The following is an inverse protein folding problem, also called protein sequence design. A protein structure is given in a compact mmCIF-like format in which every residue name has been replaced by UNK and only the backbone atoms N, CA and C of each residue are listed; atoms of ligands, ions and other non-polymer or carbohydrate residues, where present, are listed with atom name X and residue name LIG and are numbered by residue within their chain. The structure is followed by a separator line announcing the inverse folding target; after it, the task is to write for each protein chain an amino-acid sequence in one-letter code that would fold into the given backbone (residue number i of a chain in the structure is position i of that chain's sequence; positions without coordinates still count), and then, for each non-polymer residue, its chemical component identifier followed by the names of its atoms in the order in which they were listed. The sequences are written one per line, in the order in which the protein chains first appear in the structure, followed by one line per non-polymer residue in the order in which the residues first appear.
data_IF_853430157788
#
_entry.id   IF_853430157788
#
_cell.length_a   1.000
_cell.length_b   1.000
_cell.length_c   1.000
_cell.angle_alpha   90.00
_cell.angle_beta   90.00
_cell.angle_gamma   90.00
#
_symmetry.space_group_name_H-M   'P 1'
#
loop_
_entity.id
_entity.type
_entity.pdbx_description
1 polymer ?
#
# COMPACT_ATOMS: atom_id res chain seq x y z
N UNK A 1 46.39 -46.96 9.37
CA UNK A 1 45.70 -46.32 8.14
C UNK A 1 44.27 -46.07 8.06
N UNK A 2 43.62 -44.89 8.51
CA UNK A 2 42.40 -44.37 9.09
C UNK A 2 42.26 -43.51 7.19
N UNK A 3 41.22 -43.66 6.51
CA UNK A 3 40.53 -42.93 5.85
C UNK A 3 39.92 -41.84 5.66
N UNK A 4 40.35 -40.71 5.78
CA UNK A 4 39.33 -39.36 6.10
C UNK A 4 38.53 -39.11 4.95
N UNK A 5 37.47 -39.48 4.74
CA UNK A 5 36.50 -38.51 4.21
C UNK A 5 36.17 -37.19 4.68
N UNK A 6 36.89 -36.47 3.71
CA UNK A 6 36.21 -34.74 4.01
C UNK A 6 35.20 -34.71 3.35
N UNK A 7 33.84 -34.35 4.35
CA UNK A 7 32.68 -33.92 3.50
C UNK A 7 33.04 -32.71 3.31
N UNK A 8 32.85 -32.28 1.95
CA UNK A 8 32.41 -30.74 1.43
C UNK A 8 31.11 -30.46 2.16
N UNK A 9 31.19 -29.70 3.41
CA UNK A 9 30.02 -28.82 3.62
C UNK A 9 29.68 -27.60 2.63
N UNK A 10 29.10 -28.27 1.33
CA UNK A 10 28.53 -26.75 0.77
C UNK A 10 28.55 -25.73 1.79
N UNK A 11 28.90 -24.40 1.71
CA UNK A 11 28.72 -23.13 2.00
C UNK A 11 26.93 -23.12 2.10
N UNK A 12 26.50 -22.91 3.01
CA UNK A 12 24.96 -22.40 2.98
C UNK A 12 25.02 -20.61 2.33
N UNK A 13 24.69 -20.82 0.83
CA UNK A 13 24.39 -19.24 0.57
C UNK A 13 23.39 -18.81 1.70
N UNK A 14 23.60 -17.84 2.25
CA UNK A 14 22.87 -17.42 3.18
C UNK A 14 21.26 -16.85 2.97
N UNK A 15 20.59 -17.09 3.42
CA UNK A 15 19.27 -17.43 2.82
C UNK A 15 18.74 -15.71 2.74
N UNK A 16 19.04 -14.58 1.89
CA UNK A 16 18.68 -13.56 1.61
C UNK A 16 17.21 -12.96 1.92
N UNK A 17 16.82 -12.75 3.18
CA UNK A 17 15.12 -12.28 3.20
C UNK A 17 14.85 -11.51 1.67
N UNK A 18 13.74 -12.42 1.06
CA UNK A 18 13.17 -11.59 -0.04
C UNK A 18 12.07 -11.43 -0.05
N UNK A 19 11.24 -10.20 -0.17
CA UNK A 19 10.09 -9.77 -0.52
C UNK A 19 9.02 -9.56 -1.65
N UNK A 20 7.98 -10.46 -1.59
CA UNK A 20 6.78 -10.32 -2.68
C UNK A 20 5.82 -9.23 -2.50
N UNK A 21 5.79 -8.17 -3.71
CA UNK A 21 5.35 -7.23 -3.38
C UNK A 21 3.83 -7.73 -4.81
N UNK A 22 2.42 -8.14 -4.29
CA UNK A 22 2.01 -8.23 -5.01
C UNK A 22 0.75 -6.90 -5.61
N UNK A 23 0.43 -6.51 -6.55
CA UNK A 23 -1.00 -5.41 -6.81
C UNK A 23 -1.82 -5.95 -7.91
N UNK A 24 -2.96 -6.05 -6.97
CA UNK A 24 -4.18 -6.35 -7.69
C UNK A 24 -4.54 -4.93 -7.88
N UNK A 25 -5.05 -5.19 -9.95
CA UNK A 25 -4.98 -3.89 -10.74
C UNK A 25 -6.69 -4.75 -11.06
N UNK A 26 -6.94 -4.08 -11.54
CA UNK A 26 -8.45 -3.79 -12.23
C UNK A 26 -8.52 -2.21 -13.08
N UNK A 27 -8.57 -2.66 -14.40
CA UNK A 27 -9.18 -1.12 -15.30
C UNK A 27 -10.31 -0.96 -15.46
N UNK A 28 -10.94 -0.42 -15.26
CA UNK A 28 -12.78 0.37 -15.90
C UNK A 28 -14.17 -0.89 -15.38
N UNK A 29 -13.25 -1.87 -14.05
CA UNK A 29 -13.70 -2.86 -13.74
C UNK A 29 -14.56 -3.42 -12.62
N UNK A 30 -13.74 -1.66 -12.14
CA UNK A 30 -14.49 -1.76 -10.29
C UNK A 30 -15.39 -0.27 -9.84
N UNK A 31 -14.92 -0.11 -9.00
CA UNK A 31 -15.48 1.39 -8.34
C UNK A 31 -14.69 2.49 -8.31
N UNK A 32 -13.49 2.37 -8.96
CA UNK A 32 -12.49 3.15 -9.18
C UNK A 32 -12.03 3.78 -10.52
N UNK A 33 -12.38 3.24 -11.55
CA UNK A 33 -12.76 3.52 -12.81
C UNK A 33 -10.94 3.82 -13.11
N UNK A 34 -10.98 5.19 -13.89
CA UNK A 34 -10.18 6.01 -14.15
C UNK A 34 -8.94 6.23 -13.44
N UNK A 35 -8.96 6.32 -11.66
CA UNK A 35 -8.45 6.54 -10.59
C UNK A 35 -7.37 4.94 -10.33
N UNK A 36 -8.33 4.16 -10.52
CA UNK A 36 -7.66 2.85 -10.22
C UNK A 36 -5.57 2.73 -11.65
N UNK A 37 -6.40 3.66 -12.93
CA UNK A 37 -5.36 3.52 -13.79
C UNK A 37 -4.25 4.57 -13.09
N UNK A 38 -4.63 5.59 -13.03
CA UNK A 38 -3.64 7.14 -12.38
C UNK A 38 -2.75 6.38 -11.11
N UNK A 39 -3.32 5.71 -10.11
CA UNK A 39 -3.21 4.87 -8.99
C UNK A 39 -1.72 4.56 -9.38
N UNK A 40 -2.36 3.33 -10.19
CA UNK A 40 -1.08 1.97 -10.87
C UNK A 40 0.26 2.82 -11.50
N UNK A 41 -0.51 3.98 -12.54
CA UNK A 41 0.85 5.22 -13.23
C UNK A 41 1.58 5.72 -11.82
N UNK A 42 1.13 5.94 -11.40
CA UNK A 42 1.85 6.67 -9.67
C UNK A 42 2.52 5.72 -9.09
N UNK A 43 2.22 4.34 -8.94
CA UNK A 43 3.16 3.60 -8.22
C UNK A 43 4.25 2.80 -9.30
N UNK A 44 4.33 3.02 -10.32
CA UNK A 44 5.34 2.57 -10.91
C UNK A 44 6.09 3.53 -11.47
N UNK A 45 6.10 5.26 -11.33
CA UNK A 45 6.88 5.81 -11.62
C UNK A 45 7.45 6.57 -10.00
N UNK A 46 6.86 6.25 -9.20
CA UNK A 46 7.50 6.21 -7.62
C UNK A 46 8.05 5.36 -7.34
N UNK A 47 7.06 4.37 -7.08
CA UNK A 47 7.85 2.98 -6.11
C UNK A 47 8.51 2.12 -7.23
N UNK A 48 8.63 1.92 -8.09
CA UNK A 48 9.44 0.94 -9.17
C UNK A 48 10.78 1.71 -9.94
N UNK A 49 10.62 3.30 -9.88
CA UNK A 49 11.69 3.83 -10.55
C UNK A 49 13.03 3.94 -9.24
N UNK A 50 12.81 3.70 -7.90
CA UNK A 50 14.04 3.74 -6.77
C UNK A 50 14.52 5.19 -6.67
N UNK A 51 13.85 6.04 -6.92
CA UNK A 51 14.24 7.49 -6.61
C UNK A 51 14.28 8.03 -5.95
N UNK A 52 13.49 8.16 -4.94
CA UNK A 52 12.60 8.41 -3.93
C UNK A 52 12.76 8.48 -2.52
N UNK A 53 12.99 9.00 -1.25
CA UNK A 53 12.59 8.40 -0.53
C UNK A 53 11.99 7.08 0.28
N UNK A 54 12.46 6.16 0.41
CA UNK A 54 11.56 5.20 0.97
C UNK A 54 11.08 3.75 0.02
N UNK A 55 11.79 4.48 -1.35
CA UNK A 55 11.79 3.37 -2.54
C UNK A 55 12.75 2.63 -3.36
N UNK A 56 14.14 3.03 -2.30
CA UNK A 56 15.00 2.52 -2.71
C UNK A 56 15.16 0.98 -2.47
N UNK A 57 15.71 -0.16 -3.08
CA UNK A 57 16.02 -1.06 -2.47
C UNK A 57 17.13 -1.49 -2.97
N UNK A 58 18.45 -1.25 -2.15
CA UNK A 58 19.63 -0.86 -2.25
C UNK A 58 20.34 -2.68 -1.86
N UNK A 59 19.18 -3.54 -1.59
CA UNK A 59 19.81 -5.14 -1.02
C UNK A 59 18.84 -5.60 -2.54
N UNK A 60 18.34 -5.31 -3.13
CA UNK A 60 17.76 -6.30 -4.29
C UNK A 60 16.82 -7.14 -3.46
N UNK A 61 16.06 -7.21 -2.26
CA UNK A 61 15.21 -7.33 -1.40
C UNK A 61 13.66 -7.92 -2.13
N UNK A 62 12.92 -7.06 -3.13
CA UNK A 62 11.98 -6.78 -3.34
C UNK A 62 11.87 -7.73 -4.61
N UNK A 63 10.53 -7.95 -5.28
CA UNK A 63 10.03 -8.23 -6.17
C UNK A 63 8.33 -8.24 -6.32
N UNK A 64 7.72 -7.60 -7.72
CA UNK A 64 6.45 -7.24 -7.82
C UNK A 64 6.24 -8.22 -8.77
N UNK A 65 4.77 -8.47 -8.62
CA UNK A 65 3.48 -9.10 -9.23
C UNK A 65 2.49 -8.66 -9.47
N UNK A 66 1.87 -7.36 -10.54
CA UNK A 66 0.88 -6.70 -10.85
C UNK A 66 -0.06 -7.93 -11.87
N UNK A 67 -0.76 -8.52 -11.03
CA UNK A 67 -2.18 -9.09 -11.40
C UNK A 67 -3.43 -8.31 -11.78
N UNK A 68 -3.49 -7.98 -12.85
CA UNK A 68 -4.55 -7.79 -14.08
C UNK A 68 -5.34 -8.62 -14.24
N UNK A 69 -6.94 -7.77 -13.13
CA UNK A 69 -8.09 -8.50 -13.15
C UNK A 69 -8.96 -8.01 -14.68
N UNK A 70 -8.77 -8.74 -15.78
CA UNK A 70 -9.14 -8.46 -17.19
C UNK A 70 -8.27 -8.81 -17.84
N UNK A 71 -8.11 -7.84 -19.14
CA UNK A 71 -7.33 -7.80 -20.46
C UNK A 71 -6.96 -6.68 -20.37
N UNK A 72 -7.47 -5.73 -19.85
CA UNK A 72 -6.74 -4.32 -19.75
C UNK A 72 -5.91 -4.02 -18.87
N UNK A 73 -4.31 -3.49 -19.16
CA UNK A 73 -3.60 -2.49 -18.27
C UNK A 73 -2.79 -1.51 -18.92
N UNK A 74 -3.28 -0.56 -19.35
CA UNK A 74 -3.05 0.79 -20.23
C UNK A 74 -2.12 0.95 -19.25
N UNK A 75 -1.21 1.19 -17.82
CA UNK A 75 -0.50 1.44 -17.21
C UNK A 75 0.91 0.42 -17.52
N UNK A 76 0.37 -0.92 -17.71
CA UNK A 76 1.64 -1.60 -17.71
C UNK A 76 2.13 -1.44 -19.49
N UNK A 77 1.05 -1.57 -20.40
CA UNK A 77 1.59 -1.30 -21.86
C UNK A 77 1.68 0.21 -22.27
N UNK A 78 1.86 1.10 -20.98
CA UNK A 78 2.29 2.46 -21.82
C UNK A 78 3.50 2.72 -21.03
N UNK A 79 2.74 2.78 -19.50
CA UNK A 79 4.19 3.76 -18.73
C UNK A 79 5.12 2.87 -17.63
N UNK A 80 5.00 1.20 -17.58
CA UNK A 80 5.89 0.13 -17.20
C UNK A 80 6.51 0.01 -18.31
N UNK A 81 6.06 -0.24 -19.51
CA UNK A 81 7.10 -1.08 -20.70
C UNK A 81 7.92 0.29 -20.95
N UNK A 82 7.66 1.51 -20.79
CA UNK A 82 8.48 2.58 -21.25
C UNK A 82 9.81 2.31 -20.00
N UNK A 83 9.03 2.36 -18.89
CA UNK A 83 9.88 2.68 -17.69
C UNK A 83 11.10 1.68 -17.87
N UNK A 84 10.61 0.06 -18.21
CA UNK A 84 11.30 -0.91 -18.17
C UNK A 84 12.57 -0.31 -19.82
N UNK A 85 12.14 -0.35 -21.21
CA UNK A 85 13.08 0.17 -22.26
C UNK A 85 13.45 1.31 -22.20
N UNK A 86 13.24 2.34 -20.97
CA UNK A 86 14.64 3.28 -20.77
C UNK A 86 15.50 2.94 -19.36
N UNK A 87 15.18 1.43 -19.00
CA UNK A 87 16.31 0.66 -18.11
C UNK A 87 16.19 1.27 -16.46
N UNK A 88 14.96 2.04 -16.25
CA UNK A 88 14.59 3.15 -14.76
C UNK A 88 13.94 1.76 -14.28
N UNK A 89 13.27 0.67 -14.70
CA UNK A 89 12.96 -0.39 -13.85
C UNK A 89 13.55 -2.00 -14.66
N UNK A 90 13.84 -3.18 -13.70
CA UNK A 90 14.16 -4.00 -13.72
C UNK A 90 13.28 -5.12 -14.48
N UNK A 91 13.36 -5.27 -15.61
CA UNK A 91 12.26 -6.19 -15.71
C UNK A 91 12.40 -7.79 -15.18
N UNK A 92 13.43 -8.14 -14.40
CA UNK A 92 13.64 -9.83 -13.61
C UNK A 92 13.00 -9.31 -12.87
N UNK A 93 12.70 -8.09 -11.83
CA UNK A 93 11.96 -7.98 -10.49
C UNK A 93 10.44 -7.62 -11.01
N UNK A 94 9.99 -7.69 -11.81
CA UNK A 94 8.57 -7.09 -12.42
C UNK A 94 7.71 -7.94 -13.23
N UNK A 95 7.15 -9.02 -12.66
CA UNK A 95 5.97 -9.78 -13.94
C UNK A 95 4.37 -8.93 -14.13
N UNK A 96 4.20 -9.03 -15.06
CA UNK A 96 2.32 -9.16 -15.38
C UNK A 96 1.71 -10.37 -15.34
N UNK A 97 0.61 -10.66 -14.66
CA UNK A 97 -0.19 -11.88 -14.90
C UNK A 97 -1.57 -11.24 -14.65
N UNK A 98 -2.11 -11.78 -16.22
CA UNK A 98 -3.48 -11.28 -16.85
C UNK A 98 -4.59 -12.56 -16.38
N UNK A 99 -5.18 -11.96 -15.81
CA UNK A 99 -6.64 -13.25 -15.36
C UNK A 99 -7.97 -12.79 -15.04
N UNK A 100 -8.86 -14.07 -15.52
CA UNK A 100 -10.60 -13.29 -15.34
C UNK A 100 -11.00 -12.45 -14.05
N UNK A 101 -11.95 -11.44 -14.61
CA UNK A 101 -11.79 -10.66 -12.90
C UNK A 101 -13.08 -11.33 -12.19
N UNK A 102 -12.95 -12.25 -11.21
CA UNK A 102 -13.21 -13.14 -10.42
C UNK A 102 -12.99 -12.80 -9.18
N UNK A 103 -13.22 -13.17 -8.13
CA UNK A 103 -12.52 -12.77 -7.01
C UNK A 103 -12.59 -11.49 -6.47
N UNK A 104 -12.34 -10.68 -7.50
CA UNK A 104 -11.80 -9.55 -7.06
C UNK A 104 -10.49 -9.35 -6.16
N UNK A 105 -9.67 -8.32 -5.57
CA UNK A 105 -8.40 -8.45 -5.13
C UNK A 105 -7.92 -10.12 -4.29
N UNK A 106 -8.88 -10.74 -4.03
CA UNK A 106 -8.29 -11.50 -2.99
C UNK A 106 -8.05 -12.76 -4.48
N UNK A 107 -8.58 -13.22 -5.75
CA UNK A 107 -8.43 -13.43 -7.07
C UNK A 107 -7.41 -13.13 -7.27
N UNK A 108 -7.22 -12.02 -7.57
CA UNK A 108 -5.56 -11.69 -7.97
C UNK A 108 -4.29 -11.89 -6.80
N UNK A 109 -4.53 -11.77 -5.69
CA UNK A 109 -3.82 -12.57 -4.36
C UNK A 109 -3.50 -13.83 -4.79
N UNK A 110 -4.57 -14.63 -4.85
CA UNK A 110 -4.29 -15.93 -5.07
C UNK A 110 -3.39 -16.56 -6.18
N UNK A 111 -3.59 -15.69 -7.76
CA UNK A 111 -3.31 -15.86 -8.78
C UNK A 111 -1.72 -15.80 -8.54
N UNK A 112 -1.26 -14.44 -8.27
CA UNK A 112 0.39 -14.03 -7.38
C UNK A 112 0.81 -15.66 -6.36
N UNK A 113 0.04 -15.74 -5.40
CA UNK A 113 0.68 -16.58 -4.93
C UNK A 113 0.71 -18.15 -5.22
N UNK A 114 -0.11 -18.70 -6.34
CA UNK A 114 -0.06 -20.22 -7.36
C UNK A 114 1.29 -19.61 -8.57
N UNK A 115 1.72 -18.45 -8.70
CA UNK A 115 2.26 -18.57 -9.91
C UNK A 115 3.96 -18.29 -9.19
N UNK A 116 3.99 -18.03 -7.90
CA UNK A 116 5.32 -17.99 -6.73
C UNK A 116 5.32 -19.39 -6.31
N UNK A 117 4.21 -19.85 -6.28
CA UNK A 117 4.63 -21.48 -5.60
C UNK A 117 5.36 -22.06 -6.87
N UNK A 118 4.71 -22.14 -8.01
CA UNK A 118 4.93 -23.04 -8.75
C UNK A 118 6.35 -22.58 -9.35
N UNK A 119 6.67 -21.57 -9.98
CA UNK A 119 8.06 -20.83 -10.41
C UNK A 119 9.25 -20.08 -9.57
N UNK A 120 8.75 -19.68 -7.97
CA UNK A 120 9.84 -19.48 -6.91
C UNK A 120 9.60 -19.73 -5.88
N UNK A 121 9.24 -21.34 -5.58
CA UNK A 121 8.89 -22.08 -4.43
C UNK A 121 9.92 -21.70 -3.55
N UNK A 122 9.14 -21.34 -2.36
CA UNK A 122 10.11 -21.00 -0.81
C UNK A 122 11.13 -19.70 -0.71
N UNK A 123 11.12 -19.19 -1.90
CA UNK A 123 11.77 -17.57 -2.46
C UNK A 123 11.72 -16.48 -1.15
N UNK A 124 9.89 -16.47 -1.46
CA UNK A 124 9.56 -15.13 -0.60
C UNK A 124 9.53 -15.62 1.15
N UNK A 125 10.04 -14.75 1.70
CA UNK A 125 10.06 -14.35 3.41
C UNK A 125 8.34 -14.42 3.69
N UNK A 126 8.56 -12.61 3.12
CA UNK A 126 7.24 -11.66 3.47
C UNK A 126 6.75 -11.55 2.49
N UNK A 127 5.15 -11.22 2.29
CA UNK A 127 4.26 -11.47 1.21
C UNK A 127 3.83 -10.24 1.52
N UNK A 128 3.38 -9.13 0.81
CA UNK A 128 2.99 -7.50 0.47
C UNK A 128 1.70 -7.38 -0.33
N UNK A 129 0.65 -7.89 0.09
CA UNK A 129 -0.56 -7.10 -0.75
C UNK A 129 -1.03 -5.89 -0.80
N UNK A 130 -1.43 -5.63 -2.17
CA UNK A 130 -2.16 -3.77 -2.39
C UNK A 130 -2.78 -4.01 -3.42
N UNK A 131 -3.99 -3.19 -3.93
CA UNK A 131 -5.23 -3.28 -4.48
C UNK A 131 -4.43 -1.78 -5.21
N UNK A 132 -5.25 -1.55 -6.58
CA UNK A 132 -4.99 -0.24 -6.94
C UNK A 132 -6.00 0.69 -6.94
N UNK A 133 -7.07 0.78 -5.67
CA UNK A 133 -7.31 1.82 -5.00
C UNK A 133 -6.89 2.76 -3.98
N UNK A 134 -5.67 2.35 -4.14
CA UNK A 134 -4.71 2.85 -3.03
C UNK A 134 -3.91 4.06 -3.93
N UNK A 135 -3.18 4.88 -3.44
CA UNK A 135 -2.36 5.54 -4.28
C UNK A 135 -0.94 6.23 -2.98
N UNK A 136 0.25 5.45 -3.56
CA UNK A 136 1.17 5.27 -2.65
C UNK A 136 2.77 5.00 -3.46
N UNK A 137 3.55 4.70 -3.12
CA UNK A 137 3.78 4.49 -1.16
C UNK A 137 4.22 6.80 -1.30
N UNK A 138 3.95 7.04 0.07
CA UNK A 138 4.18 8.11 0.56
C UNK A 138 4.86 8.32 1.40
N UNK A 139 6.33 8.49 1.31
CA UNK A 139 7.17 8.64 1.98
C UNK A 139 8.18 9.77 2.58
N UNK A 140 8.27 9.98 4.12
CA UNK A 140 8.34 11.43 4.03
C UNK A 140 10.48 11.23 3.90
N UNK A 141 10.91 12.75 3.15
CA UNK A 141 12.28 12.86 3.15
C UNK A 141 13.09 12.42 3.84
N UNK A 142 12.55 12.19 5.49
CA UNK A 142 13.81 11.40 6.87
C UNK A 142 14.27 10.23 6.47
N UNK A 143 13.51 9.61 5.80
CA UNK A 143 12.96 8.42 5.42
C UNK A 143 14.77 7.74 5.05
N UNK A 144 15.21 6.72 6.17
CA UNK A 144 16.44 6.17 5.62
C UNK A 144 16.66 5.34 4.75
N UNK A 145 18.04 5.57 3.75
CA UNK A 145 17.89 5.24 2.97
C UNK A 145 18.38 4.07 2.41
N UNK A 146 18.04 2.95 3.41
CA UNK A 146 18.46 1.54 3.57
C UNK A 146 16.69 1.06 3.93
N UNK A 147 16.19 1.97 4.19
CA UNK A 147 14.22 1.44 4.50
C UNK A 147 13.36 1.77 3.25
N UNK A 148 13.33 0.83 2.79
CA UNK A 148 12.33 0.46 1.48
C UNK A 148 10.81 0.52 2.49
N UNK A 149 9.73 1.15 1.20
CA UNK A 149 8.39 0.92 2.04
C UNK A 149 7.54 -0.20 2.61
N UNK A 150 8.01 -1.47 2.07
CA UNK A 150 7.68 -2.70 2.71
C UNK A 150 8.11 -2.70 4.23
N UNK A 151 9.16 -2.26 4.31
CA UNK A 151 10.07 -2.34 6.02
C UNK A 151 8.83 -1.55 6.85
N UNK A 152 8.00 -0.51 6.21
CA UNK A 152 6.99 -0.34 7.17
C UNK A 152 6.14 -1.25 7.84
N UNK A 153 5.73 -2.38 6.97
CA UNK A 153 5.08 -3.60 7.26
C UNK A 153 6.09 -4.56 8.12
N UNK A 154 6.90 -4.95 7.58
CA UNK A 154 7.62 -6.17 7.97
C UNK A 154 8.62 -6.09 8.97
N UNK A 155 9.34 -4.53 9.73
CA UNK A 155 9.83 -4.51 10.74
C UNK A 155 9.50 -4.66 11.76
N UNK A 156 7.69 -4.49 11.82
CA UNK A 156 6.66 -5.00 13.33
C UNK A 156 7.30 -6.84 13.25
N UNK A 157 6.93 -7.86 12.10
CA UNK A 157 7.33 -8.88 11.91
C UNK A 157 9.12 -9.56 12.58
N UNK A 158 9.72 -8.87 11.98
CA UNK A 158 11.38 -7.87 12.55
C UNK A 158 10.85 -8.57 14.05
N UNK A 159 10.87 -7.61 14.25
CA UNK A 159 11.16 -7.18 16.16
C UNK A 159 10.13 -8.12 16.71
N UNK A 160 8.96 -8.70 16.36
CA UNK A 160 8.05 -9.40 17.03
C UNK A 160 7.63 -10.66 16.46
N UNK A 161 8.73 -12.05 16.14
CA UNK A 161 8.46 -13.07 15.62
C UNK A 161 6.99 -13.64 16.12
N UNK A 162 6.24 -13.38 16.83
CA UNK A 162 4.19 -13.24 17.11
C UNK A 162 3.74 -12.70 16.11
N UNK A 163 4.23 -11.77 15.76
CA UNK A 163 3.25 -10.72 14.77
C UNK A 163 3.74 -11.57 13.27
N UNK A 164 2.43 -11.89 12.73
CA UNK A 164 2.11 -12.44 11.63
C UNK A 164 1.77 -11.94 10.48
N UNK A 165 0.61 -11.05 10.96
CA UNK A 165 0.31 -10.10 10.01
C UNK A 165 0.47 -8.63 10.26
N UNK A 166 0.53 -7.61 9.17
CA UNK A 166 0.61 -6.00 9.73
C UNK A 166 -0.09 -5.66 8.29
N UNK A 167 -1.13 -4.68 8.66
CA UNK A 167 -2.20 -3.83 8.22
C UNK A 167 -1.84 -2.37 7.91
N UNK A 168 -2.04 -1.81 6.72
CA UNK A 168 -1.93 -0.11 7.17
C UNK A 168 -3.12 0.20 7.94
N UNK A 169 -4.36 -0.49 7.61
CA UNK A 169 -5.98 -0.17 8.13
C UNK A 169 -6.52 -1.60 9.28
N UNK A 170 -6.99 -0.93 10.24
CA UNK A 170 -7.55 -1.86 10.94
C UNK A 170 -9.21 -1.22 11.27
N UNK A 171 -10.27 -2.24 11.71
CA UNK A 171 -11.22 -1.66 11.70
C UNK A 171 -12.06 -2.55 12.68
N UNK A 172 -13.19 -1.96 13.62
CA UNK A 172 -13.61 -3.21 14.25
C UNK A 172 -15.06 -3.26 13.98
N UNK A 173 -15.78 -4.48 13.57
CA UNK A 173 -17.02 -4.61 12.76
C UNK A 173 -17.97 -4.70 14.36
N UNK A 174 -19.39 -4.49 14.46
CA UNK A 174 -19.83 -4.65 15.17
C UNK A 174 -21.33 -4.91 14.69
N UNK A 175 -22.07 -5.53 15.65
CA UNK A 175 -23.17 -6.22 14.58
C UNK A 175 -24.13 -5.04 14.16
N UNK A 176 -24.60 -5.71 13.42
CA UNK A 176 -25.24 -7.31 13.27
C UNK A 176 -24.35 -7.57 12.29
N UNK A 177 -23.23 -7.49 11.75
CA UNK A 177 -21.98 -8.19 11.00
C UNK A 177 -21.66 -9.46 12.08
N UNK A 178 -21.46 -10.43 11.02
CA UNK A 178 -21.32 -11.84 11.29
C UNK A 178 -20.03 -12.45 12.37
N UNK A 179 -19.19 -11.20 11.84
CA UNK A 179 -18.31 -11.55 13.05
C UNK A 179 -17.32 -9.99 13.75
N UNK A 180 -18.00 -9.62 14.46
CA UNK A 180 -17.52 -8.67 15.20
C UNK A 180 -16.44 -8.92 15.57
N UNK A 181 -15.77 -7.60 15.79
CA UNK A 181 -14.36 -7.98 16.21
C UNK A 181 -13.48 -6.92 15.09
N UNK A 182 -12.12 -6.87 15.35
CA UNK A 182 -11.01 -6.29 14.72
C UNK A 182 -11.21 -7.32 13.33
N UNK A 183 -10.89 -6.36 12.31
CA UNK A 183 -10.73 -6.89 10.91
C UNK A 183 -9.31 -5.99 10.54
N UNK A 184 -8.40 -6.73 9.59
CA UNK A 184 -7.35 -5.76 8.69
C UNK A 184 -7.87 -5.50 7.43
N UNK A 185 -8.30 -4.78 6.93
CA UNK A 185 -8.37 -4.29 5.23
C UNK A 185 -7.39 -4.69 4.82
N UNK A 186 -8.26 -5.32 3.83
CA UNK A 186 -7.50 -6.13 2.84
C UNK A 186 -6.90 -5.49 1.52
N UNK A 187 -6.44 -3.68 1.65
CA UNK A 187 -6.17 -2.91 1.25
C UNK A 187 -4.34 -3.05 0.90
N UNK A 188 -3.43 -2.41 2.06
CA UNK A 188 -2.25 -2.56 2.36
C UNK A 188 -2.22 -3.74 3.67
N UNK A 189 -1.52 -4.44 3.50
CA UNK A 189 -0.82 -5.41 4.22
C UNK A 189 0.42 -6.44 3.79
N UNK A 190 0.41 -7.00 5.04
CA UNK A 190 1.54 -7.69 5.20
C UNK A 190 1.57 -8.89 6.17
N UNK A 191 2.12 -10.47 5.34
CA UNK A 191 1.72 -11.44 5.88
C UNK A 191 3.74 -12.17 5.88
N UNK A 192 3.98 -13.06 7.10
CA UNK A 192 5.01 -14.02 6.99
C UNK A 192 4.69 -15.19 6.46
N UNK A 193 5.98 -16.03 5.72
CA UNK A 193 5.30 -17.01 4.72
C UNK A 193 4.53 -18.06 5.55
N UNK A 194 4.28 -18.06 6.78
CA UNK A 194 3.83 -19.35 7.62
C UNK A 194 2.56 -18.72 7.48
N UNK A 195 2.09 -17.32 8.12
CA UNK A 195 0.80 -16.97 8.04
C UNK A 195 -0.30 -17.01 6.53
N UNK A 196 1.09 -16.81 5.76
CA UNK A 196 0.79 -16.97 4.21
C UNK A 196 -0.06 -18.70 3.78
N UNK A 197 0.44 -19.52 4.27
CA UNK A 197 0.26 -21.02 4.47
C UNK A 197 -1.34 -21.23 5.07
N UNK A 198 -1.58 -20.54 6.20
CA UNK A 198 -2.60 -20.69 6.94
C UNK A 198 -3.66 -19.74 6.39
N UNK A 199 -3.46 -19.07 5.98
CA UNK A 199 -4.47 -18.17 4.93
C UNK A 199 -5.05 -19.16 3.57
N UNK A 200 -3.65 -19.56 2.82
CA UNK A 200 -4.34 -20.64 2.00
C UNK A 200 -5.04 -21.78 2.86
N UNK A 201 -4.91 -22.74 4.12
CA UNK A 201 -5.64 -23.38 4.34
C UNK A 201 -6.79 -23.27 4.93
N UNK A 202 -7.06 -21.62 5.41
CA UNK A 202 -8.47 -21.31 5.94
C UNK A 202 -9.30 -21.25 4.52
N UNK A 203 -8.73 -21.01 3.56
CA UNK A 203 -9.44 -20.69 2.20
C UNK A 203 -9.81 -18.97 2.48
N UNK A 204 -8.72 -18.62 3.29
CA UNK A 204 -8.88 -16.79 2.86
C UNK A 204 -8.46 -16.34 1.64
N UNK A 205 -7.70 -16.80 1.22
CA UNK A 205 -7.35 -16.54 -0.62
C UNK A 205 -7.79 -17.52 -1.65
N UNK A 206 -8.81 -17.85 -1.47
CA UNK A 206 -9.94 -18.70 -2.31
C UNK A 206 -10.81 -17.83 -3.15
N UNK A 207 -10.99 -17.57 -4.56
CA UNK A 207 -11.55 -17.48 -5.75
C UNK A 207 -13.16 -17.06 -5.56
N UNK A 208 -13.53 -16.24 -4.99
CA UNK A 208 -14.98 -16.64 -4.67
C UNK A 208 -15.92 -15.76 -6.20
N UNK A 209 -17.00 -15.87 -6.11
CA UNK A 209 -17.60 -14.82 -7.24
C UNK A 209 -18.51 -14.34 -6.88
N UNK A 210 -19.04 -13.66 -5.36
CA UNK A 210 -20.23 -13.12 -4.67
C UNK A 210 -19.65 -12.26 -3.61
N UNK A 211 -19.41 -10.62 -3.59
CA UNK A 211 -19.18 -9.74 -3.13
C UNK A 211 -19.23 -9.76 -1.16
N UNK A 212 -19.72 -10.29 -1.44
CA UNK A 212 -20.36 -10.80 0.36
C UNK A 212 -19.29 -11.57 0.85
N UNK A 213 -19.27 -12.33 -0.02
CA UNK A 213 -18.59 -14.11 0.67
C UNK A 213 -17.04 -13.42 0.41
N UNK A 214 -16.01 -12.77 -0.48
CA UNK A 214 -15.08 -12.31 -0.14
C UNK A 214 -14.84 -11.38 0.72
N UNK A 215 -15.70 -10.23 1.00
CA UNK A 215 -16.10 -9.33 2.31
C UNK A 215 -15.57 -10.43 3.54
N UNK A 216 -16.81 -11.73 3.83
CA UNK A 216 -16.75 -12.34 5.34
C UNK A 216 -15.15 -13.32 5.09
N UNK A 217 -15.49 -13.97 4.25
CA UNK A 217 -14.48 -15.09 4.43
C UNK A 217 -12.74 -14.91 3.48
N UNK A 218 -12.66 -13.93 2.69
CA UNK A 218 -11.39 -12.99 2.85
C UNK A 218 -11.12 -12.08 3.67
N UNK A 219 -11.99 -11.11 3.32
CA UNK A 219 -11.06 -9.65 4.51
C UNK A 219 -11.25 -9.87 6.11
N UNK A 220 -11.92 -10.31 6.34
CA UNK A 220 -12.53 -10.72 7.93
C UNK A 220 -11.94 -11.77 8.07
N UNK A 221 -11.74 -12.93 7.44
CA UNK A 221 -11.08 -14.33 7.47
C UNK A 221 -9.20 -13.42 7.72
N UNK A 222 -8.76 -12.41 7.25
CA UNK A 222 -7.40 -12.41 7.25
C UNK A 222 -7.11 -12.19 8.61
N UNK A 223 -7.66 -11.44 9.58
CA UNK A 223 -7.00 -11.34 10.45
C UNK A 223 -7.58 -12.16 11.53
N UNK A 224 -8.96 -13.06 11.55
CA UNK A 224 -9.44 -13.85 12.39
C UNK A 224 -8.56 -15.14 12.48
N UNK A 225 -7.85 -15.68 11.17
CA UNK A 225 -6.78 -16.54 10.67
C UNK A 225 -5.68 -17.02 11.49
N UNK A 226 -5.19 -15.48 11.58
CA UNK A 226 -3.60 -15.31 12.39
C UNK A 226 -4.32 -15.30 14.17
N UNK A 227 -5.64 -14.49 14.68
CA UNK A 227 -5.72 -14.47 16.06
C UNK A 227 -6.19 -16.23 16.35
N UNK A 228 -7.02 -16.46 16.00
CA UNK A 228 -7.26 -17.62 16.34
C UNK A 228 -5.70 -19.30 16.13
N UNK A 229 -5.04 -18.64 15.91
CA UNK A 229 -3.90 -19.79 16.07
C UNK A 229 -3.05 -18.96 17.11
N UNK A 230 -3.40 -18.11 18.01
CA UNK A 230 -2.85 -17.54 19.29
C UNK A 230 -1.30 -16.43 18.56
N UNK A 231 -1.36 -16.05 17.35
CA UNK A 231 -0.39 -15.13 17.44
C UNK A 231 -1.14 -13.60 16.95
N UNK A 232 -0.07 -13.02 17.08
CA UNK A 232 -0.20 -11.22 16.82
C UNK A 232 -0.55 -11.09 15.66
N UNK A 233 -1.21 -10.00 14.90
CA UNK A 233 -1.33 -8.45 14.04
C UNK A 233 -1.04 -7.31 14.59
N UNK A 234 -0.39 -6.39 13.88
CA UNK A 234 -0.13 -4.99 13.95
C UNK A 234 -0.62 -4.33 12.89
N UNK A 235 -0.79 -2.92 13.02
CA UNK A 235 -1.17 -1.78 12.03
C UNK A 235 -0.55 -0.79 12.16
N UNK A 236 -0.52 0.70 11.08
CA UNK A 236 0.33 1.70 10.94
C UNK A 236 -0.60 2.41 11.22
N UNK A 237 -1.84 2.27 12.26
CA UNK A 237 -2.55 3.58 12.47
C UNK A 237 -1.76 4.06 13.95
N UNK A 238 -1.14 5.11 13.82
CA UNK A 238 -0.65 6.35 15.31
C UNK A 238 -1.78 5.99 16.48
N UNK A 239 -2.76 5.72 16.01
CA UNK A 239 -3.73 5.73 17.24
C UNK A 239 -3.84 4.66 18.07
N UNK A 240 -3.06 3.65 17.65
CA UNK A 240 -3.01 2.15 18.65
C UNK A 240 -1.12 2.31 18.82
N UNK A 241 -1.04 1.70 20.15
CA UNK A 241 -0.08 1.28 20.44
C UNK A 241 0.46 0.02 19.75
N UNK A 242 1.74 -0.09 19.82
CA UNK A 242 2.41 -1.20 19.67
C UNK A 242 2.48 -2.75 20.58
N UNK A 243 2.08 -3.76 19.88
CA UNK A 243 1.72 -4.66 20.72
C UNK A 243 0.46 -5.20 21.49
N UNK A 244 -0.67 -4.56 20.82
CA UNK A 244 -2.13 -4.64 21.50
C UNK A 244 -2.44 -6.13 21.19
N UNK A 245 -3.20 -6.76 21.83
CA UNK A 245 -3.72 -8.02 21.80
C UNK A 245 -5.24 -7.88 21.33
N UNK A 246 -5.45 -7.70 19.87
CA UNK A 246 -6.60 -7.61 19.66
C UNK A 246 -7.41 -8.62 19.67
N UNK A 247 -6.73 -9.81 20.27
CA UNK A 247 -7.85 -11.17 20.98
C UNK A 247 -8.92 -10.41 22.21
N UNK A 248 -8.28 -9.21 22.63
CA UNK A 248 -9.22 -8.78 24.28
C UNK A 248 -10.00 -7.65 23.35
N UNK A 249 -11.28 -8.37 23.85
CA UNK A 249 -12.44 -7.86 23.55
C UNK A 249 -12.73 -6.21 23.77
N UNK A 250 -11.77 -5.93 24.89
CA UNK A 250 -11.64 -4.31 25.39
C UNK A 250 -11.21 -3.64 23.96
N UNK A 251 -11.02 -4.00 22.57
CA UNK A 251 -10.51 -3.21 22.03
C UNK A 251 -11.35 -3.36 20.62
N UNK A 252 -12.04 -3.91 20.56
CA UNK A 252 -13.31 -4.95 19.85
C UNK A 252 -14.48 -3.40 19.28
N UNK A 253 -14.13 -2.35 20.04
CA UNK A 253 -14.84 -0.78 19.70
C UNK A 253 -13.81 0.30 19.06
N UNK A 254 -12.88 -0.33 18.57
CA UNK A 254 -11.98 0.42 17.88
C UNK A 254 -12.78 1.45 16.73
N UNK A 255 -11.79 2.66 16.64
CA UNK A 255 -12.58 3.63 15.63
C UNK A 255 -13.98 3.77 15.57
N UNK A 256 -14.78 4.09 16.90
CA UNK A 256 -15.85 3.47 16.77
C UNK A 256 -16.92 2.79 15.84
N UNK A 257 -16.43 1.83 15.89
CA UNK A 257 -16.93 0.87 14.31
C UNK A 257 -16.65 0.91 13.48
N UNK A 258 -16.15 2.11 12.90
CA UNK A 258 -16.04 2.60 11.85
C UNK A 258 -14.59 2.03 11.08
N UNK A 259 -15.23 2.12 9.50
CA UNK A 259 -13.75 1.91 8.89
C UNK A 259 -13.15 2.66 8.88
N UNK A 260 -11.60 2.24 9.18
CA UNK A 260 -10.39 3.36 9.40
C UNK A 260 -9.59 4.11 8.20
N UNK A 261 -10.09 2.82 6.90
CA UNK A 261 -9.74 3.91 5.68
C UNK A 261 -10.40 4.85 4.85
N UNK A 262 -11.82 5.12 5.57
CA UNK A 262 -12.80 6.04 5.54
C UNK A 262 -12.30 7.33 5.53
N UNK A 263 -12.93 8.73 4.85
CA UNK A 263 -12.33 9.81 5.46
C UNK A 263 -13.62 10.09 6.95
N UNK A 264 -12.70 10.48 7.60
CA UNK A 264 -13.05 11.07 8.90
C UNK A 264 -13.83 10.15 10.04
N UNK A 265 -13.26 8.67 9.52
CA UNK A 265 -13.60 7.56 9.82
C UNK A 265 -12.83 7.44 11.89
N UNK A 266 -11.65 8.47 11.93
CA UNK A 266 -10.60 7.80 13.19
C UNK A 266 -11.34 8.72 13.89
N UNK A 267 -11.21 9.02 15.25
CA UNK A 267 -11.64 9.60 16.68
C UNK A 267 -11.37 11.49 16.10
N UNK A 268 -12.26 11.91 16.65
CA UNK A 268 -12.41 13.87 16.10
C UNK A 268 -12.67 13.91 14.71
N UNK A 269 -13.18 13.25 13.97
CA UNK A 269 -13.60 13.17 12.39
C UNK A 269 -12.24 13.39 11.90
N UNK A 270 -11.33 12.50 12.29
CA UNK A 270 -9.99 12.37 11.17
C UNK A 270 -9.93 11.65 10.57
N UNK A 271 -8.92 11.60 8.82
CA UNK A 271 -8.34 11.05 8.35
C UNK A 271 -7.05 10.43 8.30
N UNK A 272 -6.69 9.52 8.11
CA UNK A 272 -5.35 8.67 8.61
C UNK A 272 -4.47 9.68 7.29
N UNK A 273 -3.15 9.43 8.18
CA UNK A 273 -2.01 10.33 7.43
C UNK A 273 -1.69 9.44 6.38
N UNK A 274 -1.37 10.54 5.05
CA UNK A 274 -0.66 9.82 4.19
C UNK A 274 0.98 9.47 4.46
N UNK A 275 0.94 9.57 5.23
CA UNK A 275 2.81 9.52 5.87
C UNK A 275 2.94 8.43 7.04
N UNK A 276 1.42 8.53 7.56
CA UNK A 276 1.03 7.31 8.70
C UNK A 276 1.25 6.00 7.78
N UNK A 277 -0.10 5.88 6.67
CA UNK A 277 -0.40 4.44 6.02
C UNK A 277 0.23 4.18 4.95
N UNK A 278 0.83 5.22 4.27
CA UNK A 278 1.91 5.49 3.20
C UNK A 278 1.07 4.87 2.31
N UNK A 279 0.14 4.17 2.01
CA UNK A 279 -0.71 4.17 0.69
C UNK A 279 -2.65 4.47 1.38
N UNK A 280 -3.27 5.60 0.74
CA UNK A 280 -4.01 6.05 1.09
C UNK A 280 -4.74 6.06 -0.31
N UNK A 281 -6.86 5.38 0.38
CA UNK A 281 -7.74 5.14 -0.12
C UNK A 281 -8.59 6.37 -0.70
N UNK A 282 -7.58 6.65 -2.28
CA UNK A 282 -7.82 7.57 -2.77
C UNK A 282 -9.06 7.73 -3.49
N UNK A 283 -9.40 6.43 -3.88
CA UNK A 283 -11.04 6.09 -4.72
C UNK A 283 -12.33 6.48 -3.86
N UNK A 284 -11.67 6.94 -2.06
CA UNK A 284 -12.90 7.11 -1.22
C UNK A 284 -12.64 8.59 -1.02
N UNK A 285 -12.12 9.37 -1.74
CA UNK A 285 -12.04 10.59 -1.46
C UNK A 285 -11.12 11.03 0.31
N UNK A 286 -10.44 10.09 0.63
CA UNK A 286 -9.38 10.60 1.75
C UNK A 286 -8.17 11.82 1.67
N UNK A 287 -8.41 12.50 1.85
CA UNK A 287 -7.37 13.66 2.01
C UNK A 287 -7.01 13.86 0.20
N UNK A 288 -7.79 13.85 -0.61
CA UNK A 288 -8.21 13.49 -2.15
C UNK A 288 -7.10 14.91 -2.62
N UNK A 289 -7.27 16.35 -2.05
CA UNK A 289 -6.90 17.08 -2.45
C UNK A 289 -4.96 17.62 -2.45
N UNK A 290 -5.02 17.00 -0.64
CA UNK A 290 -3.67 16.85 -0.49
C UNK A 290 -2.59 15.92 -0.99
N UNK A 291 -3.53 14.90 -1.63
CA UNK A 291 -3.00 13.32 -2.41
C UNK A 291 -2.74 14.04 -3.58
N UNK A 292 -3.24 14.41 -4.18
CA UNK A 292 -2.85 14.86 -5.80
C UNK A 292 -1.94 16.15 -5.22
N UNK A 293 -1.75 17.00 -4.68
CA UNK A 293 -0.93 17.53 -4.69
C UNK A 293 0.68 17.11 -4.43
N UNK A 294 0.56 16.58 -3.48
CA UNK A 294 1.49 15.36 -2.84
C UNK A 294 2.44 14.22 -4.09
N UNK A 295 0.75 14.04 -4.63
CA UNK A 295 1.08 13.15 -6.11
C UNK A 295 2.09 13.58 -6.92
N UNK A 296 1.30 14.90 -7.21
CA UNK A 296 2.65 15.71 -7.85
C UNK A 296 3.77 16.17 -8.03
N UNK A 297 3.89 15.69 -6.22
CA UNK A 297 5.49 16.12 -5.86
C UNK A 297 6.50 15.43 -5.91
N UNK A 298 6.05 13.71 -5.73
CA UNK A 298 6.40 12.88 -5.79
C UNK A 298 6.71 12.31 -7.16
N UNK A 299 6.04 12.61 -8.21
CA UNK A 299 6.43 12.05 -9.45
C UNK A 299 7.64 13.13 -10.00
N UNK A 300 7.47 14.38 -9.50
CA UNK A 300 8.36 15.33 -10.23
C UNK A 300 10.01 14.77 -9.58
N UNK A 301 9.73 14.65 -8.06
CA UNK A 301 11.30 14.13 -7.11
C UNK A 301 11.56 13.08 -8.28
N UNK A 302 10.60 11.86 -8.82
CA UNK A 302 11.24 10.56 -9.32
C UNK A 302 11.25 10.95 -10.90
N UNK A 303 10.97 11.92 -11.60
CA UNK A 303 11.94 12.05 -12.58
C UNK A 303 13.03 13.14 -12.37
N UNK A 304 13.36 13.39 -11.53
CA UNK A 304 14.81 13.91 -10.80
C UNK A 304 14.67 15.53 -10.79
N UNK A 305 13.50 16.18 -11.07
CA UNK A 305 13.26 18.04 -10.47
C UNK A 305 13.33 17.66 -8.85
N UNK A 306 14.13 19.09 -9.17
CA UNK A 306 14.21 19.83 -8.37
C UNK A 306 13.30 20.06 -6.81
N UNK A 307 11.63 20.13 -7.43
CA UNK A 307 10.45 20.32 -6.39
C UNK A 307 10.28 21.35 -5.24
N UNK A 308 11.21 22.36 -6.42
CA UNK A 308 11.28 24.12 -6.25
C UNK A 308 10.79 24.81 -7.12
N UNK A 309 9.97 23.96 -7.82
CA UNK A 309 8.73 24.65 -9.02
C UNK A 309 7.54 25.22 -8.29
N UNK A 310 7.10 26.46 -8.71
CA UNK A 310 5.83 26.84 -7.95
C UNK A 310 4.89 27.62 -8.74
N UNK A 311 4.41 28.97 -8.40
CA UNK A 311 4.06 29.76 -8.47
C UNK A 311 3.72 30.80 -7.61
N UNK A 312 3.80 32.15 -7.60
CA UNK A 312 4.10 32.98 -6.83
C UNK A 312 2.25 33.32 -6.20
N UNK A 313 1.63 33.10 -5.01
CA UNK A 313 0.74 33.35 -4.56
C UNK A 313 0.74 34.46 -3.99
N UNK A 314 0.27 35.65 -4.45
CA UNK A 314 0.49 36.92 -4.10
C UNK A 314 -0.47 37.17 -2.92
N UNK A 315 -1.47 36.79 -2.55
CA UNK A 315 -2.65 36.33 -1.81
C UNK A 315 -1.66 35.97 -0.78
N UNK A 316 -1.27 34.86 -0.48
CA UNK A 316 -0.95 33.66 -0.11
C UNK A 316 0.06 34.48 1.12
N UNK A 317 1.08 35.09 0.33
CA UNK A 317 2.32 35.53 0.63
C UNK A 317 1.85 36.80 1.30
N UNK A 318 1.02 38.35 0.86
CA UNK A 318 0.54 38.97 1.13
C UNK A 318 0.18 38.55 2.74
N UNK A 319 -1.05 37.61 2.78
CA UNK A 319 -1.76 37.10 4.44
C UNK A 319 -0.93 36.74 5.15
N UNK A 320 0.51 36.21 4.68
CA UNK A 320 1.52 35.91 5.60
C UNK A 320 2.24 36.73 6.62
N UNK A 321 2.54 37.79 5.73
CA UNK A 321 2.77 39.40 6.37
C UNK A 321 2.25 40.37 6.55
N UNK A 322 1.14 39.76 7.05
CA UNK A 322 -0.25 40.88 7.38
C UNK A 322 0.21 40.70 8.99
N UNK A 323 -0.21 41.06 9.57
CA UNK A 323 -0.59 41.26 11.11
C UNK A 323 -1.55 40.52 11.55
N UNK A 324 -2.64 40.16 10.66
CA UNK A 324 -3.61 39.64 11.23
C UNK A 324 -3.44 37.87 10.76
N UNK A 325 -2.57 37.56 9.60
CA UNK A 325 -2.22 36.17 9.30
C UNK A 325 -0.69 35.79 10.27
N UNK A 326 -0.47 36.70 10.86
CA UNK A 326 0.96 36.47 11.94
C UNK A 326 0.45 36.49 13.31
N UNK A 327 -0.45 34.89 13.62
CA UNK A 327 -0.21 34.72 14.76
C UNK A 327 -1.42 36.12 16.23
N UNK A 328 -1.47 36.80 15.05
CA UNK A 328 -2.15 38.08 15.89
C UNK A 328 -3.73 37.57 16.64
N UNK A 329 -3.99 38.03 17.71
CA UNK A 329 -5.39 37.97 18.55
C UNK A 329 -6.91 37.33 17.95
N UNK A 330 -6.79 38.54 17.29
CA UNK A 330 -7.86 38.74 16.33
C UNK A 330 -7.94 37.86 15.18
N UNK A 331 -6.81 37.28 14.77
CA UNK A 331 -6.79 36.31 13.21
C UNK A 331 -7.34 34.87 13.51
N UNK A 332 -8.33 34.90 12.86
CA UNK A 332 -9.34 34.13 12.56
C UNK A 332 -8.94 33.34 10.80
N UNK A 333 -7.72 32.35 10.88
CA UNK A 333 -6.91 31.71 10.03
C UNK A 333 -8.78 31.05 9.30
N UNK A 334 -8.74 31.60 8.05
CA UNK A 334 -9.92 30.16 7.38
C UNK A 334 -8.66 28.87 7.62
N UNK A 335 -9.33 28.13 7.52
CA UNK A 335 -8.81 26.56 7.95
C UNK A 335 -7.66 26.35 6.41
N UNK A 336 -6.59 26.24 6.80
CA UNK A 336 -5.56 25.91 5.78
C UNK A 336 -6.07 24.37 4.76
N UNK A 337 -7.03 23.90 5.51
CA UNK A 337 -7.16 22.52 5.38
C UNK A 337 -7.86 22.53 3.76
N UNK A 338 -7.47 22.08 2.97
CA UNK A 338 -8.74 22.51 1.79
C UNK A 338 -10.06 21.43 2.16
N UNK A 339 -11.15 22.21 1.77
CA UNK A 339 -12.20 21.65 2.09
C UNK A 339 -12.77 20.85 1.22
N UNK A 340 -12.43 18.98 0.95
CA UNK A 340 -12.23 18.56 -0.27
C UNK A 340 -13.87 18.62 -0.16
N UNK A 341 -14.36 19.76 -1.16
CA UNK A 341 -15.97 19.60 -1.91
C UNK A 341 -16.49 18.63 -2.90
N UNK A 342 -15.95 16.98 -1.62
CA UNK A 342 -16.80 15.94 -2.56
C UNK A 342 -17.43 15.34 -1.85
N UNK A 343 -18.47 15.39 -2.61
CA UNK A 343 -19.43 13.85 -2.63
C UNK A 343 -18.92 12.48 -3.28
N UNK A 344 -18.24 13.21 -4.53
CA UNK A 344 -17.54 12.06 -5.19
C UNK A 344 -16.60 12.45 -6.01
N UNK A 345 -16.00 13.72 -5.61
CA UNK A 345 -14.47 14.00 -5.57
C UNK A 345 -14.23 14.52 -7.37
N UNK A 346 -13.17 16.15 -6.57
CA UNK A 346 -12.70 16.71 -8.05
C UNK A 346 -11.32 16.09 -8.25
N UNK A 347 -11.23 14.88 -9.19
CA UNK A 347 -10.26 14.02 -9.45
C UNK A 347 -8.94 14.65 -10.31
N UNK A 348 -9.01 15.51 -10.81
CA UNK A 348 -8.12 16.67 -11.79
C UNK A 348 -6.83 16.54 -11.16
N UNK A 349 -7.09 16.73 -9.67
CA UNK A 349 -5.66 16.74 -8.87
C UNK A 349 -4.73 15.68 -8.76
N UNK A 350 -5.89 14.48 -9.24
CA UNK A 350 -5.36 13.31 -9.08
C UNK A 350 -4.31 12.32 -10.37
N UNK A 351 -5.12 13.30 -11.61
CA UNK A 351 -4.94 13.00 -12.88
C UNK A 351 -3.71 13.05 -12.97
N UNK A 352 -2.15 11.85 -12.97
CA UNK A 352 -0.87 12.35 -13.64
C UNK A 352 -0.67 12.87 -15.04
N UNK A 353 -0.24 13.89 -15.15
CA UNK A 353 -0.30 14.02 -16.90
C UNK A 353 1.02 13.64 -17.48
N UNK A 354 0.35 12.06 -17.76
CA UNK A 354 1.49 11.47 -18.80
C UNK A 354 2.28 12.32 -19.81
N UNK A 355 1.50 13.13 -20.62
CA UNK A 355 1.45 13.66 -21.83
C UNK A 355 3.16 14.79 -21.11
N UNK A 356 3.04 14.99 -19.99
CA UNK A 356 4.11 16.09 -19.42
C UNK A 356 5.16 15.17 -19.54
N UNK A 357 5.71 14.05 -19.34
CA UNK A 357 6.61 13.21 -19.03
C UNK A 357 7.89 12.97 -20.24
N UNK A 358 7.06 12.94 -21.48
CA UNK A 358 7.43 13.31 -22.59
C UNK A 358 7.87 14.16 -23.06
N UNK A 359 7.69 15.53 -22.66
CA UNK A 359 8.45 16.69 -22.69
C UNK A 359 9.26 16.89 -22.13
N UNK A 360 9.45 16.67 -21.09
CA UNK A 360 10.35 17.00 -19.89
C UNK A 360 11.56 16.14 -19.87
N UNK A 361 11.84 14.76 -20.88
CA UNK A 361 12.75 13.95 -20.92
C UNK A 361 13.05 13.99 -22.69
N UNK A 362 13.06 15.42 -23.20
CA UNK A 362 14.00 16.38 -24.50
C UNK A 362 14.06 17.32 -24.28
#
# INVERSE_FOLDING_TARGET
MQSARKSLVGSAVGNRERILVTVAYAENLGNGGVLDRHNLEYFFQVALTETVPGTIDIRAKVDYIIVVNGELCTPCDVTLRYLIDSGRVDPARVNVLYRSNVGMDFGAYSEAVKYVQYYKPLLYTYFVFLNSSLRGPFMPKWTPRSFHFTDTLIDFMRADHEVKLVSSFVSCLHTPEPLPGPVAESLFFAVSRDALSWLQRDGVLDVRQNKSDVILNGEYGLMHAILKRGYKAENLLSRYGVGLDWSDTKHHLCNDCRHSSRRGSLEGGISASPFETIFVKASWCVRSAEIGIMSSWFTRLASGAPGTEGFFDEDGWRRGISVEGTSGKLGTLPPDVPMDDCPNGNFNALLVNSAKIKADAE
#
